data_IF_097226962625
#
_entry.id   IF_097226962625
#
_cell.length_a   1.000
_cell.length_b   1.000
_cell.length_c   1.000
_cell.angle_alpha   90.00
_cell.angle_beta   90.00
_cell.angle_gamma   90.00
#
_symmetry.space_group_name_H-M   'P 1'
#
loop_
_entity.id
_entity.type
_entity.pdbx_description
1 polymer ?
#
# COMPACT_ATOMS: atom_id res chain seq x y z
N UNK A 1 13.74 3.30 -19.14
CA UNK A 1 13.86 4.14 -17.68
C UNK A 1 12.14 3.96 -16.97
N UNK A 2 11.55 3.29 -16.18
CA UNK A 2 10.26 3.27 -16.13
C UNK A 2 9.46 4.32 -14.98
N UNK A 3 8.60 5.42 -15.52
CA UNK A 3 7.63 6.22 -14.34
C UNK A 3 6.98 5.72 -13.12
N UNK A 4 6.98 5.95 -12.28
CA UNK A 4 6.51 5.41 -11.54
C UNK A 4 5.71 6.18 -10.53
N UNK A 5 4.58 6.47 -10.44
CA UNK A 5 3.58 7.36 -9.39
C UNK A 5 3.23 7.22 -7.85
N UNK A 6 4.03 7.40 -7.89
CA UNK A 6 3.53 7.01 -5.98
C UNK A 6 3.15 8.42 -5.20
N UNK A 7 2.08 8.14 -4.06
CA UNK A 7 1.69 9.00 -3.02
C UNK A 7 3.12 9.40 -2.06
N UNK A 8 3.07 10.91 -1.93
CA UNK A 8 3.89 11.13 -0.72
C UNK A 8 5.15 11.98 -1.76
N UNK A 9 6.66 11.68 -0.71
CA UNK A 9 7.43 12.15 -1.57
C UNK A 9 8.68 10.98 -1.11
N UNK A 10 10.02 11.81 -1.81
CA UNK A 10 11.41 10.98 -1.94
C UNK A 10 11.53 10.11 -0.25
N UNK A 11 12.10 9.55 -0.29
CA UNK A 11 11.98 8.28 0.88
C UNK A 11 11.04 8.01 1.73
N UNK A 12 9.67 8.26 1.01
CA UNK A 12 8.73 7.55 1.79
C UNK A 12 8.63 6.40 1.65
N UNK A 13 7.84 5.55 2.70
CA UNK A 13 7.35 3.66 2.31
C UNK A 13 6.50 3.49 0.92
N UNK A 14 6.40 4.55 0.17
CA UNK A 14 5.86 4.17 -1.17
C UNK A 14 6.88 4.50 -1.99
N UNK A 15 7.84 5.37 -2.08
CA UNK A 15 9.26 5.12 -2.38
C UNK A 15 9.82 4.17 -2.08
N UNK A 16 10.35 3.49 -0.99
CA UNK A 16 10.85 2.41 -0.85
C UNK A 16 10.33 1.14 -1.38
N UNK A 17 8.80 1.11 -1.63
CA UNK A 17 8.61 -0.11 -2.27
C UNK A 17 8.12 0.15 -3.33
N UNK A 18 8.40 1.63 -4.63
CA UNK A 18 9.08 1.30 -5.51
C UNK A 18 10.27 0.63 -6.07
N UNK A 19 11.37 1.42 -5.38
CA UNK A 19 12.36 1.04 -5.61
C UNK A 19 13.29 -0.66 -5.25
N UNK A 20 12.11 -1.52 -4.50
CA UNK A 20 12.69 -2.32 -3.85
C UNK A 20 11.38 -3.15 -5.27
N UNK A 21 10.50 -2.95 -5.54
CA UNK A 21 10.10 -3.84 -6.62
C UNK A 21 10.29 -3.97 -8.19
N UNK A 22 10.57 -2.76 -8.27
CA UNK A 22 11.68 -2.46 -9.90
C UNK A 22 13.35 -2.63 -9.31
N UNK A 23 13.61 -3.81 -8.59
CA UNK A 23 15.04 -3.81 -7.75
C UNK A 23 16.09 -4.40 -9.12
N UNK A 24 16.60 -3.84 -9.73
CA UNK A 24 17.78 -3.76 -10.79
C UNK A 24 17.49 -2.76 -11.49
N UNK A 25 16.39 -2.28 -11.87
CA UNK A 25 16.05 -1.07 -13.44
C UNK A 25 15.57 0.20 -12.77
N UNK A 26 16.22 0.81 -13.50
CA UNK A 26 16.02 2.49 -13.37
C UNK A 26 14.84 3.04 -13.49
N UNK A 27 14.02 3.50 -12.44
CA UNK A 27 13.09 4.40 -12.47
C UNK A 27 12.69 5.91 -11.99
N UNK A 28 12.23 6.43 -12.58
CA UNK A 28 11.26 7.55 -12.51
C UNK A 28 10.52 8.17 -11.45
N UNK A 29 10.65 8.37 -10.37
CA UNK A 29 9.40 8.50 -9.81
C UNK A 29 8.37 10.08 -9.41
N UNK A 30 6.99 9.85 -9.95
CA UNK A 30 5.87 10.80 -10.05
C UNK A 30 5.40 10.97 -8.85
N UNK A 31 5.76 12.08 -7.86
CA UNK A 31 5.38 12.33 -6.89
C UNK A 31 3.79 12.73 -6.62
N UNK A 32 3.17 11.98 -5.85
CA UNK A 32 1.89 13.21 -6.13
C UNK A 32 1.10 13.21 -4.66
N UNK A 33 0.25 14.49 -4.15
CA UNK A 33 0.10 15.16 -2.81
C UNK A 33 -0.84 13.76 -2.69
N UNK A 34 -2.05 13.04 -3.17
CA UNK A 34 -2.65 12.32 -3.16
C UNK A 34 -2.90 10.61 -4.16
N UNK A 35 -4.20 10.00 -3.46
CA UNK A 35 -3.64 8.62 -4.51
C UNK A 35 -4.85 8.90 -5.80
N UNK A 36 -5.66 10.04 -5.93
CA UNK A 36 -6.12 10.64 -7.35
C UNK A 36 -5.37 11.02 -8.11
N UNK A 37 -4.51 11.87 -7.52
CA UNK A 37 -3.56 12.45 -8.39
C UNK A 37 -1.91 11.08 -8.84
N UNK A 38 -2.43 9.58 -8.10
CA UNK A 38 -1.61 8.56 -8.39
C UNK A 38 -2.25 8.36 -9.61
N UNK A 39 -3.64 8.53 -9.97
CA UNK A 39 -4.41 7.70 -10.84
C UNK A 39 -4.86 8.87 -12.01
N UNK A 40 -4.62 9.77 -11.77
CA UNK A 40 -4.57 10.90 -12.48
C UNK A 40 -3.13 10.74 -13.32
N UNK A 41 -2.36 10.88 -12.90
CA UNK A 41 -0.71 10.38 -13.63
C UNK A 41 -0.57 9.08 -14.60
N UNK A 42 -1.43 7.68 -13.67
CA UNK A 42 -1.46 7.06 -14.98
C UNK A 42 -2.62 7.13 -16.28
N UNK A 43 -4.02 7.97 -16.03
CA UNK A 43 -4.79 8.53 -16.88
C UNK A 43 -4.15 9.66 -18.01
N UNK A 44 -3.22 10.36 -17.72
CA UNK A 44 -2.82 11.33 -18.54
C UNK A 44 -1.49 10.64 -19.45
N UNK A 45 -0.34 9.33 -18.62
CA UNK A 45 0.20 8.80 -19.43
C UNK A 45 0.27 7.13 -18.86
N UNK A 46 -0.71 6.43 -19.82
CA UNK A 46 -0.59 5.21 -20.19
C UNK A 46 0.76 4.12 -19.87
N UNK A 47 1.95 5.57 -20.25
CA UNK A 47 2.95 4.41 -19.46
C UNK A 47 3.73 4.27 -18.28
N UNK A 48 2.62 5.04 -17.22
CA UNK A 48 2.99 5.43 -15.92
C UNK A 48 2.24 4.32 -14.90
N UNK A 49 2.80 3.81 -14.12
CA UNK A 49 2.73 3.11 -13.44
C UNK A 49 2.57 3.60 -12.10
N UNK A 50 1.27 3.14 -11.50
CA UNK A 50 0.97 3.29 -10.10
C UNK A 50 1.78 2.56 -8.89
N UNK A 51 2.00 2.93 -7.85
CA UNK A 51 2.29 1.80 -6.40
C UNK A 51 1.58 2.70 -5.16
N UNK A 52 0.49 1.50 -5.12
CA UNK A 52 -0.56 1.88 -4.04
C UNK A 52 -1.02 1.25 -3.16
N UNK A 53 -0.49 1.90 -1.59
CA UNK A 53 -0.84 1.36 -0.58
C UNK A 53 -2.39 0.55 -0.63
N UNK A 54 -2.96 -0.58 -0.33
CA UNK A 54 -3.55 -0.90 0.17
C UNK A 54 -4.32 -1.63 1.10
N UNK A 55 -3.52 -1.88 2.67
CA UNK A 55 -3.45 -2.61 3.45
C UNK A 55 -2.37 -2.57 4.05
N UNK A 56 -2.97 -2.32 5.39
CA UNK A 56 -1.24 -2.17 6.89
C UNK A 56 -2.13 -3.01 7.96
N UNK A 57 -0.88 -3.63 8.50
CA UNK A 57 -1.37 -4.59 9.36
C UNK A 57 -1.72 -4.61 10.91
N UNK A 58 -1.51 -2.71 10.85
CA UNK A 58 -2.15 -2.24 11.85
C UNK A 58 -3.06 -1.47 11.83
N UNK A 59 -3.39 -0.22 10.58
CA UNK A 59 -4.77 0.45 10.24
C UNK A 59 -5.57 -0.16 9.52
N UNK A 60 -5.35 -1.54 8.83
CA UNK A 60 -6.08 -2.50 8.11
C UNK A 60 -6.64 -1.73 6.74
N UNK A 61 -7.59 -2.03 5.97
CA UNK A 61 -7.85 -1.93 4.99
C UNK A 61 -7.74 -0.31 4.30
N UNK A 62 -7.00 0.04 3.35
CA UNK A 62 -7.18 1.49 2.83
C UNK A 62 -8.28 1.31 1.91
N UNK A 63 -9.19 1.78 2.52
CA UNK A 63 -11.15 1.71 1.74
C UNK A 63 -11.11 2.28 0.46
N UNK A 64 -10.50 3.77 0.61
CA UNK A 64 -10.47 4.76 -0.59
C UNK A 64 -9.93 4.21 -1.28
N UNK A 65 -8.59 4.11 -1.26
CA UNK A 65 -8.00 3.40 -1.76
C UNK A 65 -8.01 2.33 -3.54
N UNK A 66 -8.99 1.26 -2.75
CA UNK A 66 -9.61 -0.03 -3.13
C UNK A 66 -10.81 0.65 -4.05
N UNK A 67 -11.12 1.86 -3.59
CA UNK A 67 -12.41 2.41 -4.78
C UNK A 67 -11.99 3.51 -5.52
N UNK A 68 -10.72 4.38 -5.47
CA UNK A 68 -9.92 4.11 -6.35
C UNK A 68 -9.91 3.91 -7.22
N UNK A 69 -8.95 2.31 -7.08
CA UNK A 69 -8.73 1.85 -8.15
C UNK A 69 -9.95 0.67 -9.09
N UNK A 70 -10.90 0.52 -8.12
CA UNK A 70 -12.15 -0.02 -9.11
C UNK A 70 -12.55 1.09 -10.26
N UNK A 71 -12.71 2.42 -9.54
CA UNK A 71 -13.29 3.64 -10.76
C UNK A 71 -12.51 3.89 -12.00
N UNK A 72 -10.63 4.04 -11.45
CA UNK A 72 -10.31 4.28 -12.43
C UNK A 72 -10.38 3.51 -14.07
N UNK A 73 -9.85 2.10 -13.61
CA UNK A 73 -10.37 1.21 -14.72
C UNK A 73 -8.91 0.51 -14.51
N UNK A 74 -7.75 1.02 -14.05
CA UNK A 74 -6.24 0.47 -13.47
C UNK A 74 -6.75 -1.01 -13.41
N UNK A 75 -5.45 -1.72 -13.49
CA UNK A 75 -5.70 -2.96 -13.29
C UNK A 75 -4.19 -3.79 -12.69
N UNK A 76 -4.15 -4.29 -11.54
CA UNK A 76 -3.01 -4.85 -10.65
C UNK A 76 -2.05 -5.57 -11.49
N UNK A 77 -0.92 -5.18 -11.34
CA UNK A 77 0.20 -5.80 -12.22
C UNK A 77 1.11 -6.48 -11.27
N UNK A 78 1.04 -6.44 -10.05
CA UNK A 78 1.45 -7.23 -8.94
C UNK A 78 1.80 -6.38 -7.65
N UNK A 79 2.22 -6.76 -6.66
CA UNK A 79 1.97 -6.46 -4.95
C UNK A 79 3.29 -6.68 -4.76
N UNK A 80 3.66 -5.63 -3.29
CA UNK A 80 4.34 -6.09 -2.78
C UNK A 80 4.74 -5.67 -1.33
N UNK A 81 4.73 -6.60 -0.22
CA UNK A 81 4.89 -6.36 1.19
C UNK A 81 6.13 -5.74 2.11
N UNK A 82 6.18 -4.37 2.25
CA UNK A 82 7.15 -3.93 2.77
C UNK A 82 6.75 -3.39 4.24
N UNK A 83 8.11 -4.47 5.12
CA UNK A 83 8.01 -4.60 6.87
C UNK A 83 8.06 -2.73 6.88
N UNK A 84 7.42 -2.24 7.97
CA UNK A 84 7.33 -0.81 8.16
C UNK A 84 8.29 -0.60 9.37
N UNK A 85 8.94 0.07 9.52
CA UNK A 85 10.28 0.34 10.58
C UNK A 85 10.93 2.09 10.83
N UNK A 86 10.45 2.10 12.10
CA UNK A 86 10.25 3.68 12.37
C UNK A 86 11.43 3.74 12.40
N UNK A 87 12.46 5.15 12.55
CA UNK A 87 13.79 5.54 13.28
C UNK A 87 13.45 6.95 13.68
N UNK A 88 14.12 7.25 14.92
CA UNK A 88 13.91 8.17 15.46
C UNK A 88 15.12 9.33 15.12
N UNK A 89 15.01 10.48 14.60
CA UNK A 89 16.25 11.04 14.10
C UNK A 89 16.38 12.60 13.92
N UNK A 90 17.15 13.26 13.96
CA UNK A 90 17.98 14.41 14.72
C UNK A 90 18.53 14.94 12.99
N UNK A 91 19.27 16.40 13.07
CA UNK A 91 20.25 17.25 12.49
C UNK A 91 21.56 16.04 12.83
N UNK A 92 22.57 16.49 12.00
CA UNK A 92 23.70 15.62 12.16
C UNK A 92 24.55 16.31 13.67
N UNK A 93 24.31 17.26 13.71
CA UNK A 93 24.93 17.90 15.01
C UNK A 93 24.36 17.80 16.42
N UNK A 94 23.46 17.13 16.79
CA UNK A 94 22.74 16.91 17.75
C UNK A 94 22.46 15.73 17.98
N UNK A 95 22.21 15.77 19.12
CA UNK A 95 21.88 14.61 20.32
C UNK A 95 20.69 14.45 21.46
N UNK A 96 20.08 13.53 21.63
CA UNK A 96 19.70 13.22 22.65
C UNK A 96 19.07 14.69 24.01
N UNK A 97 19.93 15.41 24.19
CA UNK A 97 19.82 16.48 25.08
C UNK A 97 19.14 17.38 24.88
N UNK A 98 19.35 17.92 22.81
CA UNK A 98 18.81 19.02 22.56
C UNK A 98 17.73 18.93 22.07
N UNK A 99 16.77 17.62 22.06
CA UNK A 99 15.46 17.52 20.71
C UNK A 99 14.65 18.10 22.54
N UNK A 100 13.59 18.98 21.76
CA UNK A 100 12.20 19.34 22.59
C UNK A 100 10.96 18.86 21.76
N UNK A 101 11.45 18.83 20.33
CA UNK A 101 10.13 18.42 19.48
C UNK A 101 10.05 17.43 18.45
N UNK A 102 9.45 16.07 18.18
CA UNK A 102 9.10 15.43 17.43
C UNK A 102 8.00 15.25 16.47
N UNK A 103 8.35 15.06 15.01
CA UNK A 103 7.73 15.56 14.06
C UNK A 103 7.12 14.47 13.24
N UNK A 104 5.87 13.80 12.87
CA UNK A 104 5.66 13.17 12.12
C UNK A 104 4.36 12.75 11.37
N UNK A 105 3.80 11.78 10.32
CA UNK A 105 2.42 11.52 10.45
C UNK A 105 1.70 11.05 11.55
N UNK A 106 0.39 11.22 11.58
CA UNK A 106 -0.21 10.76 12.98
C UNK A 106 -0.38 9.58 12.89
N UNK A 107 -0.19 8.57 11.85
CA UNK A 107 -0.28 7.21 12.40
C UNK A 107 0.95 6.81 12.90
N UNK A 108 2.34 7.19 12.20
CA UNK A 108 3.57 7.10 12.79
C UNK A 108 4.06 7.00 14.12
N UNK A 109 3.38 8.36 14.17
CA UNK A 109 3.44 9.33 16.07
C UNK A 109 2.53 7.97 16.74
N UNK A 110 1.47 7.74 16.44
CA UNK A 110 0.61 6.53 17.38
C UNK A 110 1.51 5.40 17.02
N UNK A 111 1.76 4.88 16.30
CA UNK A 111 2.74 3.28 15.77
C UNK A 111 4.01 3.71 16.83
N UNK A 112 3.98 4.45 17.32
CA UNK A 112 5.36 5.17 18.25
C UNK A 112 5.38 5.97 20.02
N UNK A 113 3.44 5.60 20.11
CA UNK A 113 3.27 6.19 21.68
C UNK A 113 4.10 5.48 22.45
N UNK A 114 4.71 4.33 22.82
CA UNK A 114 5.07 3.61 24.17
C UNK A 114 6.48 4.40 24.09
N UNK A 115 7.09 4.68 23.10
CA UNK A 115 8.64 4.91 22.63
C UNK A 115 8.65 6.58 23.27
N UNK A 116 7.07 7.42 22.54
CA UNK A 116 7.77 8.80 22.74
C UNK A 116 7.34 8.80 24.64
N UNK A 117 6.26 7.71 24.88
CA UNK A 117 5.91 7.95 26.18
C UNK A 117 7.10 7.82 27.25
N UNK A 118 8.33 7.22 26.87
CA UNK A 118 9.72 7.43 27.55
C UNK A 118 10.52 8.74 27.76
N UNK A 119 9.97 9.51 26.68
CA UNK A 119 10.51 10.81 26.49
C UNK A 119 9.17 12.04 26.64
N UNK A 120 8.46 12.54 27.80
CA UNK A 120 7.29 13.34 28.06
C UNK A 120 8.32 14.64 27.90
N UNK A 121 9.55 15.34 27.57
CA UNK A 121 9.89 16.73 27.82
C UNK A 121 9.65 16.76 26.47
N UNK A 122 9.58 15.86 25.18
CA UNK A 122 9.44 16.07 23.66
C UNK A 122 8.13 16.04 23.33
N UNK A 123 7.72 17.72 22.97
CA UNK A 123 6.28 18.26 22.11
C UNK A 123 6.20 16.78 20.88
N UNK A 124 4.89 16.46 20.81
CA UNK A 124 4.48 15.56 19.68
C UNK A 124 3.95 16.77 18.71
N UNK A 125 4.02 16.52 17.41
CA UNK A 125 3.32 17.22 16.68
C UNK A 125 3.52 16.44 15.18
N UNK A 126 2.16 16.66 14.88
CA UNK A 126 1.63 16.20 13.86
C UNK A 126 2.03 16.93 12.17
N UNK A 127 2.54 15.82 11.44
CA UNK A 127 3.09 16.50 10.22
C UNK A 127 2.23 15.73 8.81
N UNK A 128 2.92 16.11 7.70
CA UNK A 128 1.59 15.68 6.55
C UNK A 128 2.18 14.15 6.13
N UNK A 129 3.63 13.97 6.11
CA UNK A 129 4.14 12.46 5.99
C UNK A 129 5.87 12.58 6.81
N UNK A 130 5.85 11.13 6.80
CA UNK A 130 6.94 10.80 7.41
C UNK A 130 8.04 11.23 6.64
N UNK A 131 8.62 11.39 5.76
CA UNK A 131 9.93 11.71 5.28
C UNK A 131 9.92 12.89 4.80
N UNK A 132 8.45 13.56 4.21
CA UNK A 132 8.53 15.19 4.66
C UNK A 132 9.11 15.85 5.94
N UNK A 133 8.38 15.21 7.12
CA UNK A 133 9.10 15.68 8.19
C UNK A 133 10.55 15.90 8.36
N UNK A 134 11.59 15.22 7.86
CA UNK A 134 12.53 14.90 8.30
C UNK A 134 13.30 15.94 7.11
N UNK A 135 12.84 15.85 5.75
CA UNK A 135 13.11 16.86 4.74
C UNK A 135 12.81 17.96 5.24
N UNK A 136 11.93 18.86 5.73
CA UNK A 136 11.42 20.13 6.38
C UNK A 136 12.46 20.67 7.47
N UNK A 137 12.68 19.12 8.23
CA UNK A 137 13.64 19.71 9.36
C UNK A 137 14.81 20.09 8.91
N UNK A 138 15.39 19.12 8.17
CA UNK A 138 16.60 19.47 6.94
C UNK A 138 16.79 20.76 6.18
N UNK A 139 15.86 21.05 5.62
CA UNK A 139 16.12 21.84 4.59
C UNK A 139 15.91 23.44 5.44
N UNK A 140 15.18 23.22 6.03
CA UNK A 140 15.23 24.64 7.30
C UNK A 140 16.02 24.90 8.54
N UNK A 141 16.69 23.70 8.55
CA UNK A 141 17.80 23.87 9.97
C UNK A 141 17.42 23.83 11.36
N UNK A 142 16.05 23.25 11.58
CA UNK A 142 15.27 23.42 12.97
C UNK A 142 16.07 22.70 13.92
N UNK A 143 16.60 23.19 14.29
CA UNK A 143 17.24 22.80 15.93
C UNK A 143 16.38 22.33 17.28
N UNK A 144 16.48 21.36 17.40
CA UNK A 144 15.92 20.73 18.90
C UNK A 144 14.82 19.92 17.85
N UNK A 145 14.35 19.98 16.60
CA UNK A 145 13.26 18.79 15.98
C UNK A 145 13.92 17.66 15.85
N UNK A 146 13.46 16.50 16.04
CA UNK A 146 13.62 14.99 15.68
C UNK A 146 12.14 14.93 14.80
N UNK A 147 12.85 14.07 13.75
CA UNK A 147 11.21 13.41 13.24
C UNK A 147 11.30 11.74 13.35
N UNK A 148 10.16 11.25 13.22
CA UNK A 148 10.05 10.11 12.70
C UNK A 148 9.83 9.14 11.40
N UNK A 149 10.71 8.73 10.78
CA UNK A 149 10.71 8.50 9.26
C UNK A 149 11.50 7.38 9.40
N UNK A 150 11.69 6.67 7.90
CA UNK A 150 12.36 5.20 7.39
C UNK A 150 13.59 5.74 8.12
N UNK A 151 14.55 4.65 8.08
CA UNK A 151 15.71 4.63 7.86
C UNK A 151 16.33 5.11 6.37
N UNK A 152 15.88 5.23 5.38
CA UNK A 152 16.01 5.22 4.14
C UNK A 152 15.69 6.71 3.70
N UNK A 153 14.66 7.18 4.52
CA UNK A 153 14.98 8.64 4.24
C UNK A 153 15.96 9.87 4.99
N UNK A 154 16.25 9.23 6.29
CA UNK A 154 17.35 9.40 7.46
C UNK A 154 18.50 9.23 6.06
N UNK A 155 19.14 8.43 6.35
CA UNK A 155 20.37 8.74 4.37
C UNK A 155 20.24 9.20 3.30
N UNK A 156 18.71 9.12 2.75
CA UNK A 156 18.97 10.49 1.93
C UNK A 156 18.47 11.85 2.15
N UNK A 157 18.08 11.98 2.90
CA UNK A 157 18.39 13.26 4.09
C UNK A 157 19.62 13.74 5.01
N UNK A 158 20.29 12.91 5.04
CA UNK A 158 21.42 13.22 5.45
C UNK A 158 20.96 13.63 7.22
N UNK A 159 20.42 12.73 7.88
CA UNK A 159 20.11 12.75 9.30
C UNK A 159 20.52 11.67 9.57
N UNK A 160 21.03 12.95 11.26
CA UNK A 160 21.21 11.42 12.29
C UNK A 160 20.31 10.90 13.43
N UNK A 161 20.60 9.23 12.92
CA UNK A 161 19.44 8.42 13.53
C UNK A 161 19.85 8.03 14.73
N UNK A 162 19.10 8.27 15.51
CA UNK A 162 19.30 8.11 17.07
C UNK A 162 18.62 6.92 17.56
N UNK A 163 17.92 6.41 17.11
CA UNK A 163 17.21 4.96 17.45
C UNK A 163 16.41 5.00 16.22
N UNK A 164 16.54 3.33 15.98
CA UNK A 164 15.98 2.25 14.95
C UNK A 164 15.02 1.58 16.01
N UNK A 165 14.00 1.41 14.81
CA UNK A 165 13.07 0.23 15.49
C UNK A 165 11.91 0.96 16.80
N UNK A 166 11.61 2.11 16.71
CA UNK A 166 10.95 2.68 17.76
C UNK A 166 9.34 2.13 17.58
N UNK A 167 8.70 1.88 16.83
CA UNK A 167 7.62 1.11 16.50
C UNK A 167 7.02 0.49 17.66
N UNK A 168 5.98 0.24 18.05
CA UNK A 168 5.40 -0.51 19.30
C UNK A 168 4.86 -1.80 19.02
N UNK A 169 4.81 -2.01 17.35
CA UNK A 169 4.88 -3.77 16.69
C UNK A 169 5.51 -3.75 16.00
N UNK A 170 6.22 -4.69 16.27
CA UNK A 170 7.90 -5.10 14.84
C UNK A 170 6.96 -5.91 13.68
N UNK A 171 5.92 -6.55 13.96
CA UNK A 171 5.09 -7.00 12.89
C UNK A 171 4.08 -5.84 12.19
N UNK A 172 5.04 -5.05 12.06
CA UNK A 172 3.94 -3.68 10.88
C UNK A 172 4.33 -4.01 9.53
N UNK A 173 3.58 -4.33 8.32
CA UNK A 173 3.80 -4.91 7.09
C UNK A 173 2.66 -3.32 6.33
N UNK A 174 2.71 -3.01 5.38
CA UNK A 174 1.69 -2.51 4.64
C UNK A 174 2.47 -3.15 3.31
N UNK A 175 1.00 -3.56 2.70
CA UNK A 175 0.94 -3.99 1.60
C UNK A 175 0.49 -3.05 0.14
N UNK A 176 1.41 -2.85 -0.58
CA UNK A 176 1.43 -2.14 -1.68
C UNK A 176 0.88 -2.72 -3.08
N UNK A 177 -0.01 -2.67 -4.06
CA UNK A 177 -0.71 -2.67 -4.88
C UNK A 177 0.36 -2.35 -5.98
N UNK A 178 1.00 -2.74 -7.55
CA UNK A 178 1.37 -2.12 -8.75
C UNK A 178 0.40 -2.84 -9.31
N UNK A 179 -0.13 -0.80 -10.12
CA UNK A 179 -1.37 -0.87 -11.26
C UNK A 179 -0.40 -0.33 -12.30
N UNK A 180 -1.52 -0.27 -13.08
CA UNK A 180 -0.90 0.12 -14.55
C UNK A 180 -2.46 0.42 -15.39
N UNK A 181 -2.36 1.29 -16.83
CA UNK A 181 -3.46 0.94 -17.23
C UNK A 181 -3.30 -0.40 -18.67
N UNK A 182 -4.46 -0.92 -18.67
CA UNK A 182 -5.22 -2.15 -19.23
C UNK A 182 -4.49 -2.12 -20.48
N UNK A 183 -3.83 -1.19 -21.50
CA UNK A 183 -3.04 -1.10 -22.46
C UNK A 183 -1.65 -1.87 -22.32
N UNK A 184 -1.43 -1.51 -21.45
CA UNK A 184 0.73 -1.56 -20.54
C UNK A 184 0.56 -2.79 -19.97
N UNK A 185 -0.76 -3.45 -19.62
CA UNK A 185 -0.70 -4.95 -18.92
C UNK A 185 0.08 -5.77 -19.89
N UNK A 186 -0.16 -5.67 -20.93
CA UNK A 186 0.21 -6.94 -21.79
C UNK A 186 1.29 -6.90 -21.99
N UNK A 187 2.10 -5.55 -22.23
CA UNK A 187 3.43 -5.30 -22.42
C UNK A 187 4.21 -5.44 -20.84
N UNK A 188 4.01 -5.08 -19.68
CA UNK A 188 4.18 -5.80 -18.31
C UNK A 188 4.44 -6.85 -18.13
N UNK A 189 3.75 -7.79 -18.62
CA UNK A 189 3.45 -9.33 -18.61
C UNK A 189 4.36 -10.03 -19.45
N UNK A 190 4.26 -9.37 -20.60
CA UNK A 190 5.21 -10.17 -21.36
C UNK A 190 6.46 -10.37 -21.07
N UNK A 191 7.49 -9.28 -20.39
CA UNK A 191 8.75 -8.93 -19.66
C UNK A 191 8.40 -9.99 -18.42
N UNK A 192 7.33 -10.32 -17.71
CA UNK A 192 7.66 -10.55 -16.37
C UNK A 192 6.94 -12.44 -16.97
N UNK A 193 8.12 -13.23 -17.00
CA UNK A 193 7.50 -15.28 -16.46
C UNK A 193 7.09 -15.11 -15.10
N UNK A 194 5.97 -15.20 -14.98
CA UNK A 194 5.27 -15.27 -13.65
C UNK A 194 4.00 -16.28 -13.90
N UNK A 195 3.87 -17.04 -13.15
CA UNK A 195 3.25 -18.37 -12.91
C UNK A 195 2.28 -17.21 -12.13
N UNK A 196 1.14 -16.83 -12.39
CA UNK A 196 0.26 -15.77 -12.10
C UNK A 196 -0.73 -16.92 -10.71
N UNK A 197 -0.65 -16.55 -9.63
CA UNK A 197 -0.86 -17.60 -9.01
C UNK A 197 -2.28 -16.97 -7.81
N UNK A 198 -2.26 -15.53 -7.98
CA UNK A 198 -2.96 -14.41 -7.14
C UNK A 198 -4.26 -13.69 -8.02
N UNK A 199 -4.65 -13.35 -7.44
CA UNK A 199 -6.08 -12.82 -8.00
C UNK A 199 -6.66 -11.68 -7.13
N UNK A 200 -7.14 -10.85 -7.02
CA UNK A 200 -8.12 -9.27 -7.02
C UNK A 200 -9.39 -9.14 -7.58
N UNK A 201 -10.37 -9.46 -6.98
CA UNK A 201 -11.64 -9.23 -7.83
C UNK A 201 -13.01 -8.14 -6.54
N UNK A 202 -13.99 -8.03 -7.51
CA UNK A 202 -15.05 -7.05 -6.80
C UNK A 202 -15.96 -7.98 -7.46
N UNK A 203 -16.78 -7.88 -6.25
CA UNK A 203 -18.45 -8.22 -6.76
C UNK A 203 -19.72 -7.51 -5.71
N UNK A 204 -20.85 -7.66 -6.12
CA UNK A 204 -21.93 -7.30 -5.46
C UNK A 204 -22.94 -8.36 -5.12
N UNK A 205 -23.75 -8.95 -4.31
CA UNK A 205 -24.43 -10.15 -4.54
C UNK A 205 -25.79 -9.72 -3.87
N UNK A 206 -26.95 -10.16 -4.31
CA UNK A 206 -28.48 -10.54 -4.16
C UNK A 206 -28.41 -10.37 -2.77
N UNK A 207 -29.14 -9.45 -1.92
CA UNK A 207 -29.20 -9.12 -0.54
C UNK A 207 -30.45 -10.46 -0.17
N UNK A 208 -29.97 -11.49 -0.28
CA UNK A 208 -30.38 -13.05 0.01
C UNK A 208 -30.08 -13.72 1.15
N UNK A 209 -30.71 -14.40 1.72
CA UNK A 209 -29.80 -15.26 2.76
C UNK A 209 -28.91 -16.06 2.27
N UNK A 210 -27.57 -16.20 2.71
CA UNK A 210 -26.59 -17.34 2.22
C UNK A 210 -25.83 -17.03 0.94
N UNK A 211 -26.15 -15.78 0.22
CA UNK A 211 -25.50 -15.57 -1.02
C UNK A 211 -24.13 -15.39 -0.74
N UNK A 212 -23.27 -15.08 0.52
CA UNK A 212 -21.94 -14.55 0.35
C UNK A 212 -21.38 -16.10 0.58
N UNK A 213 -22.12 -16.96 1.72
CA UNK A 213 -21.67 -18.64 1.97
C UNK A 213 -21.37 -19.23 0.66
N UNK A 214 -22.94 -19.43 -0.52
CA UNK A 214 -22.57 -20.14 -1.22
C UNK A 214 -21.16 -19.66 -2.45
N UNK A 215 -20.83 -18.20 -2.50
CA UNK A 215 -19.68 -18.26 -3.01
C UNK A 215 -18.41 -18.66 -2.53
N UNK A 216 -18.11 -18.53 -1.40
CA UNK A 216 -17.22 -19.08 -0.63
C UNK A 216 -17.09 -20.32 -0.75
N UNK A 217 -18.00 -21.48 -0.66
CA UNK A 217 -17.87 -22.81 -0.89
C UNK A 217 -17.89 -22.78 -2.08
N UNK A 218 -18.35 -22.34 -3.32
CA UNK A 218 -17.64 -22.77 -4.51
C UNK A 218 -16.30 -22.62 -4.46
N UNK A 219 -15.83 -21.42 -4.20
CA UNK A 219 -14.42 -21.08 -4.26
C UNK A 219 -13.33 -22.52 -2.95
N UNK A 220 -14.00 -23.02 -2.03
CA UNK A 220 -13.24 -23.89 -1.13
C UNK A 220 -13.89 -25.13 -2.12
N UNK A 221 -14.65 -25.56 -2.55
CA UNK A 221 -14.72 -26.57 -3.85
C UNK A 221 -13.60 -26.50 -4.74
N UNK A 222 -13.24 -25.61 -5.28
CA UNK A 222 -11.86 -25.50 -6.36
C UNK A 222 -10.61 -25.20 -5.54
N UNK A 223 -10.39 -25.40 -4.12
CA UNK A 223 -9.13 -25.07 -3.75
C UNK A 223 -8.96 -23.66 -3.57
N UNK A 224 -9.44 -22.88 -4.11
CA UNK A 224 -8.99 -21.47 -3.95
C UNK A 224 -8.90 -20.44 -2.46
N UNK A 225 -8.04 -20.29 -1.99
CA UNK A 225 -7.46 -19.82 -0.69
C UNK A 225 -7.94 -18.34 -0.96
N UNK A 226 -8.79 -17.86 -0.08
CA UNK A 226 -9.03 -16.20 0.47
C UNK A 226 -8.25 -15.94 1.13
N UNK A 227 -7.62 -14.76 0.63
CA UNK A 227 -6.32 -14.45 1.51
C UNK A 227 -6.80 -12.71 1.98
N UNK A 228 -8.04 -12.06 1.20
CA UNK A 228 -9.16 -11.01 2.04
C UNK A 228 -10.27 -11.15 1.20
N UNK A 229 -11.24 -10.63 2.59
CA UNK A 229 -12.74 -10.53 2.40
C UNK A 229 -12.79 -8.97 2.75
N UNK A 230 -13.17 -8.01 2.03
CA UNK A 230 -13.54 -6.73 2.67
C UNK A 230 -15.18 -6.04 2.29
N UNK A 231 -16.02 -6.16 3.07
CA UNK A 231 -17.39 -5.28 2.41
C UNK A 231 -17.39 -3.95 2.54
N UNK A 232 -18.18 -3.56 1.54
CA UNK A 232 -17.97 -1.88 1.26
C UNK A 232 -19.53 -1.44 1.19
N UNK A 233 -20.42 -0.93 2.06
CA UNK A 233 -21.24 -0.24 1.41
C UNK A 233 -21.81 0.43 0.06
N UNK A 234 -22.74 0.29 -0.81
CA UNK A 234 -22.27 0.82 -2.17
C UNK A 234 -23.28 2.26 -1.85
N UNK A 235 -22.81 3.00 -2.38
CA UNK A 235 -23.43 4.53 -1.89
C UNK A 235 -24.29 5.19 -2.95
N UNK A 236 -26.11 4.94 -2.71
CA UNK A 236 -27.24 5.14 -2.88
C UNK A 236 -27.78 3.85 -3.31
N UNK A 237 -27.14 2.57 -3.02
CA UNK A 237 -28.12 1.48 -2.64
C UNK A 237 -28.28 1.13 -1.40
N UNK A 238 -29.28 1.08 -0.49
CA UNK A 238 -29.38 0.85 0.61
C UNK A 238 -29.58 -0.45 0.88
N UNK A 239 -28.21 -0.63 1.81
CA UNK A 239 -28.04 -2.29 2.21
C UNK A 239 -27.76 -3.55 1.11
N UNK A 240 -27.09 -2.89 0.10
CA UNK A 240 -26.33 -3.47 -0.95
C UNK A 240 -24.64 -3.34 -0.81
N UNK A 241 -23.80 -4.37 -0.71
CA UNK A 241 -22.76 -4.38 -0.59
C UNK A 241 -21.91 -4.89 -1.52
N UNK A 242 -20.36 -4.17 -1.76
CA UNK A 242 -19.24 -5.07 -2.77
C UNK A 242 -18.61 -5.53 -1.69
N UNK A 243 -17.95 -6.53 -2.25
CA UNK A 243 -17.24 -7.34 -1.47
C UNK A 243 -15.85 -7.56 -2.23
N UNK A 244 -14.41 -7.00 -1.90
CA UNK A 244 -13.59 -6.94 -2.33
C UNK A 244 -13.00 -8.38 -2.00
N UNK A 245 -12.35 -9.05 -2.86
CA UNK A 245 -12.14 -10.04 -2.61
C UNK A 245 -10.12 -10.62 -3.13
N UNK A 246 -9.35 -10.75 -2.30
CA UNK A 246 -8.25 -11.53 -3.02
C UNK A 246 -8.02 -12.99 -2.49
N UNK A 247 -7.83 -13.92 -3.75
CA UNK A 247 -7.80 -15.40 -3.91
C UNK A 247 -6.26 -15.45 -4.18
N UNK A 248 -5.85 -16.44 -3.59
CA UNK A 248 -4.12 -17.47 -3.75
C UNK A 248 -4.81 -18.86 -4.46
N UNK A 249 -4.21 -18.91 -5.87
CA UNK A 249 -4.20 -20.61 -6.39
C UNK A 249 -3.10 -21.26 -6.90
N UNK A 250 -2.90 -22.43 -6.80
CA UNK A 250 -1.95 -23.17 -6.98
C UNK A 250 -2.14 -23.40 -8.56
N UNK A 251 -3.58 -23.10 -9.49
CA UNK A 251 -3.51 -23.99 -10.81
C UNK A 251 -4.52 -22.93 -11.52
N UNK A 252 -4.14 -22.34 -12.52
CA UNK A 252 -4.91 -21.19 -13.39
C UNK A 252 -6.51 -21.42 -13.94
N UNK A 253 -5.75 -23.01 -14.22
CA UNK A 253 -7.28 -23.78 -14.50
C UNK A 253 -8.62 -23.76 -13.76
N UNK A 254 -7.79 -23.97 -12.72
CA UNK A 254 -9.18 -24.53 -11.45
C UNK A 254 -9.65 -23.06 -11.09
N UNK A 255 -8.57 -22.15 -11.06
CA UNK A 255 -8.85 -20.96 -10.47
C UNK A 255 -10.04 -20.02 -11.97
N UNK A 256 -9.59 -20.44 -13.27
CA UNK A 256 -10.70 -19.94 -14.18
C UNK A 256 -12.50 -20.77 -14.04
N UNK A 257 -12.34 -21.98 -13.87
CA UNK A 257 -13.18 -22.42 -13.89
C UNK A 257 -14.19 -22.28 -12.48
N UNK A 258 -13.25 -21.80 -11.32
CA UNK A 258 -13.58 -21.36 -9.86
C UNK A 258 -14.83 -19.89 -10.24
N UNK A 259 -13.88 -18.94 -11.05
CA UNK A 259 -14.72 -17.91 -11.63
C UNK A 259 -16.26 -17.95 -12.39
N UNK A 260 -16.00 -19.29 -13.30
CA UNK A 260 -16.76 -19.30 -14.03
C UNK A 260 -18.39 -19.88 -13.38
N UNK A 261 -18.09 -20.72 -12.42
CA UNK A 261 -18.74 -21.08 -11.21
C UNK A 261 -19.45 -20.36 -10.69
N UNK A 262 -18.73 -19.07 -10.27
CA UNK A 262 -19.42 -18.15 -9.15
C UNK A 262 -20.11 -16.88 -9.83
N UNK A 263 -19.84 -16.75 -11.49
CA UNK A 263 -20.81 -15.89 -11.98
C UNK A 263 -21.61 -15.21 -11.75
N UNK A 264 -22.74 -16.84 -11.98
CA UNK A 264 -24.06 -16.85 -12.08
C UNK A 264 -24.57 -16.24 -10.51
N UNK A 265 -23.71 -16.33 -9.41
CA UNK A 265 -24.91 -16.09 -8.41
C UNK A 265 -23.76 -14.54 -7.88
N UNK A 266 -22.75 -13.71 -8.35
CA UNK A 266 -22.71 -12.79 -8.12
C UNK A 266 -23.32 -11.37 -9.22
N UNK A 267 -23.11 -10.51 -8.65
CA UNK A 267 -23.33 -9.30 -9.83
C UNK A 267 -22.13 -8.61 -9.72
N UNK A 268 -22.17 -7.62 -10.81
CA UNK A 268 -20.94 -6.29 -11.22
C UNK A 268 -19.54 -7.30 -10.82
N UNK A 269 -19.41 -8.22 -11.18
CA UNK A 269 -18.22 -9.27 -11.37
C UNK A 269 -17.15 -8.49 -11.85
N UNK A 270 -16.27 -7.55 -11.23
CA UNK A 270 -14.89 -7.25 -11.99
C UNK A 270 -13.68 -8.08 -11.08
N UNK A 271 -12.56 -8.71 -12.22
CA UNK A 271 -11.60 -8.64 -11.74
C UNK A 271 -10.91 -7.93 -12.22
N UNK A 272 -10.17 -7.46 -11.27
CA UNK A 272 -9.48 -6.05 -10.76
C UNK A 272 -7.73 -6.14 -11.09
N UNK A 273 -7.27 -7.65 -11.14
CA UNK A 273 -6.34 -8.04 -11.99
C UNK A 273 -5.74 -9.45 -11.62
N UNK A 274 -4.73 -9.91 -12.14
CA UNK A 274 -4.34 -10.78 -11.87
C UNK A 274 -2.84 -11.35 -12.26
N UNK A 275 -2.02 -11.34 -10.65
CA UNK A 275 -0.70 -11.55 -10.97
C UNK A 275 -0.30 -12.72 -9.83
N UNK A 276 1.03 -12.16 -9.64
CA UNK A 276 1.91 -12.90 -8.79
C UNK A 276 2.13 -12.91 -7.33
N UNK A 277 1.96 -13.52 -6.15
CA UNK A 277 1.05 -13.17 -4.89
C UNK A 277 3.05 -12.91 -4.61
N UNK A 278 2.56 -11.21 -3.53
CA UNK A 278 4.25 -10.86 -3.70
C UNK A 278 5.04 -11.30 -3.03
N UNK A 279 6.21 -11.32 -2.80
CA UNK A 279 7.00 -11.49 -2.19
C UNK A 279 6.97 -10.32 -0.56
N UNK A 280 7.64 -11.31 0.51
CA UNK A 280 7.91 -10.19 1.26
C UNK A 280 9.56 -9.53 1.23
N UNK A 281 9.79 -8.50 2.28
CA UNK A 281 11.04 -8.37 2.81
C UNK A 281 11.80 -8.56 3.68
N UNK A 282 10.90 -10.30 3.98
CA UNK A 282 11.55 -11.04 5.10
C UNK A 282 12.00 -12.37 5.20
#
# INVERSE_FOLDING_TARGET
>A
MKKVAIQGTLGSYHDIAAHKYFEGEEIELICCANFEDVFGAIKKDSQTIGMLAIENTIAGSLLHNNELLRQSGAQIVGEYKLRISHSFVCLPDEDWDDITEVNSHPIALMQCREFLGQHPGIKVVEGEDTARSAEIIQQEHLKGHAAICSKAAAERYGMKVLQEGIETNKHNFTRFLVVADPWQVDELNRHRSKDVNKASMVFTLPHTEGSLSQVLSILSFYRINLTKIQSLPIIGREWEYQFYVDVVFDNVLRYKQSIAAITPLTKELKILGEYEDGKSNV
#
